data_IF_104427361707
#
_entry.id   IF_104427361707
#
_cell.length_a   1.000
_cell.length_b   1.000
_cell.length_c   1.000
_cell.angle_alpha   90.00
_cell.angle_beta   90.00
_cell.angle_gamma   90.00
#
_symmetry.space_group_name_H-M   'P 1'
#
loop_
_entity.id
_entity.type
_entity.pdbx_description
1 polymer ?
#
# COMPACT_ATOMS: atom_id res chain seq x y z
N UNK A 1 -18.09 17.27 17.28
CA UNK A 1 -17.54 16.48 18.05
C UNK A 1 -16.33 15.71 17.24
N UNK A 2 -14.93 15.99 17.30
CA UNK A 2 -13.72 15.42 16.45
C UNK A 2 -14.01 14.18 16.37
N UNK A 3 -13.62 13.78 15.60
CA UNK A 3 -13.01 12.35 15.17
C UNK A 3 -11.98 12.22 15.54
N UNK A 4 -11.72 10.97 16.50
CA UNK A 4 -10.81 11.02 17.33
C UNK A 4 -10.35 9.28 16.09
N UNK A 5 -8.90 9.99 15.50
CA UNK A 5 -8.19 9.34 14.70
C UNK A 5 -7.63 7.93 15.73
N UNK A 6 -8.30 7.35 15.36
CA UNK A 6 -7.43 5.85 16.34
C UNK A 6 -5.76 5.37 15.08
N UNK A 7 -4.83 5.64 15.70
CA UNK A 7 -3.76 5.48 14.67
C UNK A 7 -4.00 3.51 14.50
N UNK A 8 -4.75 3.73 13.58
CA UNK A 8 -4.47 1.85 12.92
C UNK A 8 -2.84 1.68 12.96
N UNK A 9 -2.27 0.61 13.46
CA UNK A 9 -1.39 0.22 13.54
C UNK A 9 -0.96 0.42 11.86
N UNK A 10 0.04 0.59 11.62
CA UNK A 10 0.70 0.32 10.27
C UNK A 10 1.01 -1.17 10.09
N UNK A 11 1.30 -1.77 9.25
CA UNK A 11 0.79 -3.20 9.49
C UNK A 11 2.70 -3.81 10.15
N UNK A 12 2.33 -4.09 11.05
CA UNK A 12 3.95 -4.97 12.20
C UNK A 12 4.83 -5.58 10.97
N UNK A 13 6.14 -5.28 11.54
CA UNK A 13 7.07 -5.72 10.80
C UNK A 13 6.93 -7.36 11.10
N UNK A 14 6.34 -7.88 9.95
CA UNK A 14 6.45 -9.43 9.48
C UNK A 14 7.27 -9.96 9.04
N UNK A 15 8.46 -10.98 10.11
CA UNK A 15 8.86 -12.20 9.34
C UNK A 15 7.89 -12.90 7.72
N UNK A 16 8.82 -13.17 6.79
CA UNK A 16 8.54 -13.48 5.63
C UNK A 16 7.41 -14.53 5.87
N UNK A 17 6.28 -14.03 6.07
CA UNK A 17 4.91 -14.78 6.58
C UNK A 17 4.92 -16.22 5.40
N UNK A 18 4.81 -17.44 5.88
CA UNK A 18 4.87 -18.55 5.49
C UNK A 18 3.76 -18.57 4.63
N UNK A 19 4.62 -18.74 2.84
CA UNK A 19 3.85 -18.80 1.78
C UNK A 19 2.90 -19.34 1.20
N UNK A 20 2.63 -20.20 2.56
CA UNK A 20 1.69 -21.04 2.57
C UNK A 20 0.05 -20.25 2.18
N UNK A 21 -0.77 -20.84 1.21
CA UNK A 21 -1.58 -19.96 0.66
C UNK A 21 -2.74 -20.67 2.10
N UNK A 22 -3.16 -19.58 2.52
CA UNK A 22 -4.10 -19.69 3.57
C UNK A 22 -5.32 -20.40 3.10
N UNK A 23 -5.86 -21.38 3.33
CA UNK A 23 -6.99 -22.84 3.15
C UNK A 23 -8.04 -21.89 3.13
N UNK A 24 -8.33 -21.41 1.42
CA UNK A 24 -9.56 -20.42 1.41
C UNK A 24 -9.88 -21.27 0.43
N UNK A 25 -11.61 -21.41 1.44
CA UNK A 25 -12.59 -21.86 0.39
C UNK A 25 -13.32 -21.05 -0.69
N UNK A 26 -13.95 -21.61 -1.35
CA UNK A 26 -14.99 -21.12 -2.63
C UNK A 26 -15.80 -19.65 -2.14
N UNK A 27 -16.41 -19.96 -0.57
CA UNK A 27 -17.40 -18.78 0.25
C UNK A 27 -15.90 -17.36 0.36
N UNK A 28 -14.95 -17.53 1.01
CA UNK A 28 -13.68 -17.33 1.64
C UNK A 28 -13.63 -15.90 0.29
N UNK A 29 -13.02 -16.54 -0.53
CA UNK A 29 -12.96 -16.13 -2.30
C UNK A 29 -14.04 -14.95 -2.65
N UNK A 30 -15.20 -15.56 -2.39
CA UNK A 30 -16.06 -14.40 -2.71
C UNK A 30 -15.97 -13.63 -2.23
N UNK A 31 -16.45 -13.59 -0.81
CA UNK A 31 -16.27 -12.27 0.51
C UNK A 31 -14.86 -11.83 -0.36
N UNK A 32 -13.70 -12.09 -0.47
CA UNK A 32 -12.85 -11.09 -1.14
C UNK A 32 -13.32 -10.33 -1.69
N UNK A 33 -13.42 -11.08 -3.15
CA UNK A 33 -14.13 -10.14 -4.20
C UNK A 33 -14.74 -9.17 -4.05
N UNK A 34 -16.12 -9.71 -3.09
CA UNK A 34 -17.18 -8.83 -3.08
C UNK A 34 -16.62 -7.22 -2.06
N UNK A 35 -16.03 -8.01 -1.21
CA UNK A 35 -15.24 -5.95 -0.24
C UNK A 35 -13.97 -5.67 -1.22
N UNK A 36 -12.92 -6.42 -2.22
CA UNK A 36 -12.47 -5.62 -3.24
C UNK A 36 -13.06 -4.61 -4.02
N UNK A 37 -14.47 -5.03 -4.90
CA UNK A 37 -15.63 -4.24 -5.01
C UNK A 37 -15.78 -2.72 -4.36
N UNK A 38 -16.29 -3.37 -3.49
CA UNK A 38 -16.70 -2.39 -2.16
C UNK A 38 -16.37 -2.86 -0.87
N UNK A 39 -15.53 -2.35 -0.02
CA UNK A 39 -15.35 -2.02 1.10
C UNK A 39 -15.94 -2.06 2.08
N UNK A 40 -16.90 -1.33 1.89
CA UNK A 40 -18.33 -0.49 2.58
C UNK A 40 -19.53 -1.46 2.48
N UNK A 41 -19.23 -2.08 1.93
CA UNK A 41 -20.49 -3.67 2.19
C UNK A 41 -20.84 -3.92 3.44
N UNK A 42 -21.34 -4.15 4.05
CA UNK A 42 -21.94 -4.20 5.10
C UNK A 42 -22.28 -5.54 5.53
N UNK A 43 -22.06 -6.45 6.44
CA UNK A 43 -22.08 -7.94 6.78
C UNK A 43 -23.44 -8.64 6.43
N UNK A 44 -24.32 -7.83 6.66
CA UNK A 44 -25.84 -8.37 6.21
C UNK A 44 -25.92 -8.31 4.69
N UNK A 45 -25.10 -7.33 4.10
CA UNK A 45 -25.43 -7.31 2.47
C UNK A 45 -24.43 -8.18 1.95
N UNK A 46 -23.52 -8.55 2.29
CA UNK A 46 -22.27 -9.45 1.99
C UNK A 46 -22.41 -10.91 2.33
N UNK A 47 -23.61 -11.39 3.57
CA UNK A 47 -23.73 -12.57 3.77
C UNK A 47 -25.50 -12.37 2.90
N UNK A 48 -26.18 -11.60 2.44
CA UNK A 48 -27.33 -11.95 1.17
C UNK A 48 -26.75 -12.81 0.38
N UNK A 49 -25.33 -11.98 -0.49
CA UNK A 49 -25.26 -12.07 -1.58
C UNK A 49 -24.26 -13.57 -1.44
N UNK A 50 -23.78 -14.25 -0.49
CA UNK A 50 -23.11 -15.40 -0.38
C UNK A 50 -24.31 -16.42 0.11
N UNK A 51 -25.99 -15.93 0.10
CA UNK A 51 -26.29 -17.22 1.19
C UNK A 51 -26.19 -17.97 1.84
N UNK A 52 -25.92 -17.09 3.12
CA UNK A 52 -25.19 -17.96 4.39
C UNK A 52 -25.91 -16.96 5.31
N UNK A 53 -25.68 -17.00 6.22
CA UNK A 53 -26.14 -16.56 7.91
C UNK A 53 -25.00 -15.25 8.02
N UNK A 54 -25.64 -14.05 8.52
CA UNK A 54 -25.00 -13.05 8.82
C UNK A 54 -24.09 -13.33 9.71
N UNK A 55 -24.32 -14.44 11.00
CA UNK A 55 -23.17 -14.81 12.08
C UNK A 55 -21.76 -15.27 11.51
N UNK A 56 -22.41 -16.25 10.50
CA UNK A 56 -21.45 -17.25 9.63
C UNK A 56 -20.28 -16.31 8.82
N UNK A 57 -21.14 -14.78 7.87
CA UNK A 57 -20.61 -14.48 7.08
C UNK A 57 -19.53 -13.77 8.12
N UNK A 58 -19.80 -13.04 9.17
CA UNK A 58 -19.01 -12.10 10.32
C UNK A 58 -17.46 -12.78 10.99
N UNK A 59 -18.07 -14.07 10.82
CA UNK A 59 -16.70 -15.26 11.65
C UNK A 59 -15.90 -15.28 10.47
N UNK A 60 -16.56 -15.38 9.32
CA UNK A 60 -15.68 -15.53 8.34
C UNK A 60 -14.71 -14.52 7.36
N UNK A 61 -15.26 -12.89 7.84
CA UNK A 61 -14.49 -12.10 7.46
C UNK A 61 -13.52 -11.73 8.63
N UNK A 62 -13.94 -11.83 10.17
CA UNK A 62 -12.91 -11.91 11.05
C UNK A 62 -11.86 -12.58 10.90
N UNK A 63 -12.09 -13.83 10.56
CA UNK A 63 -10.90 -14.90 10.33
C UNK A 63 -10.09 -14.39 9.70
N UNK A 64 -10.68 -14.11 8.00
CA UNK A 64 -9.64 -13.60 6.77
C UNK A 64 -9.20 -12.26 7.50
N UNK A 65 -9.72 -11.66 8.13
CA UNK A 65 -8.39 -10.33 9.14
C UNK A 65 -7.31 -10.60 10.43
N UNK A 66 -7.95 -12.13 10.92
CA UNK A 66 -7.00 -12.87 11.77
C UNK A 66 -5.96 -13.58 10.87
N UNK A 67 -5.95 -13.75 9.76
CA UNK A 67 -5.31 -14.35 9.29
C UNK A 67 -4.21 -13.64 8.58
N UNK A 68 -4.73 -12.00 8.19
CA UNK A 68 -4.08 -11.67 7.78
C UNK A 68 -4.14 -11.55 6.21
N UNK A 69 -5.20 -12.27 5.74
CA UNK A 69 -5.54 -12.19 4.62
C UNK A 69 -6.19 -11.05 3.97
N UNK A 70 -7.01 -10.30 4.87
CA UNK A 70 -7.47 -8.35 4.68
C UNK A 70 -6.53 -8.30 5.70
N UNK A 71 -5.66 -7.18 4.79
CA UNK A 71 -4.63 -6.52 5.91
C UNK A 71 -5.19 -5.10 6.38
N UNK A 72 -6.30 -4.59 5.97
CA UNK A 72 -7.30 -3.48 5.64
C UNK A 72 -7.96 -2.79 5.40
N UNK A 73 -8.41 -2.32 5.90
CA UNK A 73 -9.94 -1.44 5.35
C UNK A 73 -9.43 -0.37 4.69
N UNK A 74 -9.47 0.68 3.35
CA UNK A 74 -8.61 2.02 3.49
C UNK A 74 -9.70 2.45 2.39
N UNK A 75 -9.66 4.21 2.46
CA UNK A 75 -10.02 4.65 1.83
C UNK A 75 -9.42 5.17 0.16
N UNK A 76 -9.67 5.19 -0.56
CA UNK A 76 -8.70 4.85 -1.88
C UNK A 76 -9.35 6.95 -1.75
N UNK A 77 -8.28 7.38 -1.99
CA UNK A 77 -8.07 8.95 -2.08
C UNK A 77 -7.36 9.39 -3.52
N UNK A 78 -8.13 10.07 -4.50
CA UNK A 78 -7.90 10.68 -5.64
C UNK A 78 -6.66 11.36 -5.43
N UNK A 79 -5.14 11.36 -5.85
CA UNK A 79 -4.47 12.72 -5.20
C UNK A 79 -4.61 14.04 -6.21
N UNK A 80 -4.91 13.99 -6.85
CA UNK A 80 -5.57 15.36 -7.82
C UNK A 80 -6.81 16.14 -7.04
N UNK A 81 -7.77 15.49 -6.69
CA UNK A 81 -8.98 15.89 -5.57
C UNK A 81 -8.06 16.57 -4.60
N UNK A 82 -7.19 16.16 -3.82
CA UNK A 82 -6.63 16.75 -3.02
C UNK A 82 -5.32 17.76 -3.26
N UNK A 83 -4.98 18.16 -4.04
CA UNK A 83 -4.12 19.38 -5.22
C UNK A 83 -3.15 18.76 -5.10
N UNK A 84 -2.51 17.19 -5.18
CA UNK A 84 -1.74 16.45 -5.60
C UNK A 84 -1.72 15.88 -7.35
N UNK A 85 -1.48 16.68 -8.52
CA UNK A 85 -2.20 16.04 -9.43
C UNK A 85 -0.62 15.45 -10.39
N UNK A 86 0.60 15.46 -9.73
CA UNK A 86 1.58 14.97 -10.94
C UNK A 86 1.87 13.96 -9.98
N UNK A 87 2.12 12.38 -10.65
CA UNK A 87 2.31 11.62 -10.06
C UNK A 87 3.88 11.30 -10.78
N UNK A 88 4.39 10.34 -9.67
CA UNK A 88 5.43 9.38 -10.51
C UNK A 88 6.07 8.16 -10.03
N UNK A 89 6.54 7.40 -10.41
CA UNK A 89 7.67 6.33 -9.90
C UNK A 89 9.06 6.89 -9.65
N UNK A 90 9.89 6.63 -8.38
CA UNK A 90 10.90 7.07 -8.68
C UNK A 90 12.01 5.98 -8.32
N UNK A 91 12.67 5.32 -8.83
CA UNK A 91 13.52 4.05 -8.93
C UNK A 91 15.11 4.56 -7.97
N UNK A 92 15.28 4.23 -6.97
CA UNK A 92 16.42 4.50 -6.29
C UNK A 92 17.25 3.00 -5.92
N UNK A 93 18.46 3.27 -6.62
CA UNK A 93 19.66 2.38 -6.12
C UNK A 93 20.54 3.26 -4.68
N UNK A 94 20.57 2.38 -4.31
CA UNK A 94 21.62 2.64 -2.29
C UNK A 94 23.06 2.56 -2.74
N UNK A 95 23.82 3.11 -2.16
CA UNK A 95 25.55 2.32 -2.18
C UNK A 95 25.93 1.07 -1.52
N UNK A 96 26.58 0.40 -2.30
CA UNK A 96 26.91 -1.24 -1.56
C UNK A 96 27.21 -1.29 0.20
N UNK A 97 27.32 0.05 0.90
CA UNK A 97 27.60 0.24 2.06
C UNK A 97 26.06 0.05 2.70
N UNK A 98 25.52 0.78 2.42
CA UNK A 98 24.06 1.29 2.86
C UNK A 98 23.07 0.46 2.75
N UNK A 99 22.83 -0.64 2.05
CA UNK A 99 22.16 -1.77 1.82
C UNK A 99 21.38 -2.71 2.96
N UNK A 100 22.82 -2.73 4.39
CA UNK A 100 22.12 -3.23 5.62
C UNK A 100 21.33 -2.13 6.59
N UNK A 101 21.14 -0.85 6.09
CA UNK A 101 20.34 0.54 6.99
C UNK A 101 19.15 0.31 5.97
N UNK A 102 18.56 -0.15 4.69
CA UNK A 102 17.54 -0.09 3.70
C UNK A 102 16.67 0.24 4.15
N UNK A 103 16.26 -0.84 5.70
CA UNK A 103 14.75 -1.01 6.39
C UNK A 103 14.94 1.16 7.12
N UNK A 104 15.97 0.96 7.79
CA UNK A 104 15.78 2.55 8.24
C UNK A 104 15.82 3.61 7.05
N UNK A 105 16.20 3.21 6.05
CA UNK A 105 15.88 4.59 5.25
C UNK A 105 14.31 4.40 4.92
N UNK A 106 14.00 3.38 4.62
CA UNK A 106 12.00 3.38 4.22
C UNK A 106 11.76 3.65 5.09
N UNK A 107 12.14 3.62 6.63
CA UNK A 107 10.76 4.01 7.67
C UNK A 107 10.98 5.39 7.78
N UNK A 108 11.90 5.83 7.17
CA UNK A 108 12.08 7.32 6.98
C UNK A 108 11.59 7.98 6.12
N UNK A 109 11.52 7.13 5.03
CA UNK A 109 11.09 7.98 3.57
C UNK A 109 9.44 7.79 3.52
N UNK A 110 8.72 6.64 3.48
CA UNK A 110 7.32 6.47 3.78
C UNK A 110 6.41 7.70 4.67
N UNK A 111 6.98 8.32 5.33
CA UNK A 111 6.60 9.12 6.34
C UNK A 111 6.39 10.39 5.62
N UNK A 112 7.08 10.54 4.60
CA UNK A 112 6.65 11.83 4.09
C UNK A 112 5.46 11.91 3.06
N UNK A 113 4.95 13.26 2.97
CA UNK A 113 3.49 13.17 2.81
C UNK A 113 3.50 12.72 0.94
N UNK A 114 4.02 13.14 0.55
CA UNK A 114 4.81 13.36 -0.91
C UNK A 114 4.05 11.45 -1.46
N UNK A 115 4.76 10.62 -0.29
CA UNK A 115 4.68 8.93 -0.21
C UNK A 115 3.63 8.77 -0.64
N UNK A 116 3.14 7.85 -1.51
CA UNK A 116 2.06 6.64 -1.33
C UNK A 116 2.14 5.85 -1.16
N UNK A 117 3.30 4.78 -2.06
CA UNK A 117 3.79 3.83 -1.91
C UNK A 117 5.65 3.42 -1.57
N UNK A 118 6.14 2.66 -1.51
CA UNK A 118 6.84 1.93 -1.24
C UNK A 118 7.17 0.45 -1.82
N UNK A 119 8.20 -0.10 -2.99
CA UNK A 119 8.47 -1.24 -3.28
C UNK A 119 9.91 -1.27 -2.82
N UNK A 120 9.84 -2.28 -1.87
CA UNK A 120 10.84 -3.49 -2.38
C UNK A 120 11.15 -4.28 -3.54
N UNK A 121 12.25 -3.81 -4.16
CA UNK A 121 12.77 -4.78 -5.38
C UNK A 121 13.83 -5.86 -4.89
N UNK A 122 13.86 -6.93 -5.59
CA UNK A 122 15.59 -7.74 -6.04
C UNK A 122 15.43 -7.51 -7.31
N UNK A 123 16.38 -6.77 -7.82
CA UNK A 123 17.08 -6.81 -9.38
C UNK A 123 18.01 -5.51 -9.16
N UNK A 124 17.86 -4.19 -9.98
CA UNK A 124 18.78 -3.75 -10.69
C UNK A 124 18.91 -2.59 -9.22
N UNK A 125 17.55 -2.01 -9.40
CA UNK A 125 17.31 -1.13 -8.30
C UNK A 125 16.73 -1.72 -6.60
N UNK A 126 17.22 -0.95 -5.65
CA UNK A 126 16.78 -1.18 -4.45
C UNK A 126 15.53 -1.17 -4.33
N UNK A 127 15.01 0.20 -4.48
CA UNK A 127 13.23 0.03 -4.23
C UNK A 127 12.84 1.27 -5.22
N UNK A 128 11.34 1.45 -5.42
CA UNK A 128 10.42 2.08 -6.05
C UNK A 128 10.28 2.66 -4.78
N UNK A 129 9.87 4.27 -5.29
CA UNK A 129 8.76 5.02 -4.51
C UNK A 129 7.62 5.73 -5.49
N UNK A 130 6.14 5.37 -5.62
CA UNK A 130 5.15 5.64 -5.98
C UNK A 130 4.93 7.06 -4.77
N UNK A 131 5.28 8.29 -5.62
CA UNK A 131 4.94 10.23 -4.91
C UNK A 131 4.12 10.53 -5.79
N UNK A 132 2.98 11.10 -5.02
CA UNK A 132 2.44 12.40 -5.50
C UNK A 132 2.60 13.44 -5.29
N UNK A 133 2.87 14.50 -6.13
CA UNK A 133 3.44 15.84 -6.01
C UNK A 133 2.50 17.45 -6.44
N UNK A 134 2.65 18.22 -6.59
CA UNK A 134 1.73 19.47 -6.62
C UNK A 134 2.36 19.41 -8.02
N UNK A 135 3.18 19.90 -8.15
CA UNK A 135 3.97 20.59 -9.28
C UNK A 135 5.29 19.84 -9.34
N UNK A 136 6.40 20.17 -11.05
CA UNK A 136 7.76 19.67 -11.00
C UNK A 136 8.79 20.30 -10.57
N UNK A 137 8.29 21.09 -9.44
CA UNK A 137 9.49 22.05 -8.78
C UNK A 137 9.00 20.92 -7.62
N UNK A 138 7.86 21.01 -7.01
CA UNK A 138 7.73 20.42 -5.77
C UNK A 138 8.34 18.85 -5.96
N UNK A 139 7.97 17.92 -6.78
CA UNK A 139 8.81 16.65 -7.32
C UNK A 139 10.07 16.89 -7.11
N UNK A 140 10.63 17.87 -7.94
CA UNK A 140 12.23 18.27 -7.99
C UNK A 140 13.06 17.90 -6.50
N UNK A 141 12.32 19.12 -5.63
CA UNK A 141 12.43 19.42 -4.41
C UNK A 141 12.54 18.26 -3.52
N UNK A 142 11.64 17.10 -3.58
CA UNK A 142 11.47 16.16 -3.10
C UNK A 142 12.35 15.26 -3.31
N UNK A 143 12.86 15.04 -4.48
CA UNK A 143 13.57 14.18 -4.93
C UNK A 143 15.40 14.76 -4.72
N UNK A 144 15.78 16.16 -4.51
CA UNK A 144 17.16 16.47 -4.59
C UNK A 144 16.89 16.82 -3.05
N UNK A 145 15.71 16.76 -1.98
CA UNK A 145 16.25 17.03 -0.63
C UNK A 145 16.07 15.81 0.52
N UNK A 146 15.28 14.73 -0.22
CA UNK A 146 15.18 13.56 0.26
C UNK A 146 15.78 12.16 0.12
N UNK A 147 16.48 12.22 -1.15
CA UNK A 147 16.80 11.28 -2.33
C UNK A 147 18.57 11.57 -2.23
N UNK A 148 18.46 12.71 -2.59
CA UNK A 148 19.80 12.94 -3.28
C UNK A 148 20.89 13.64 -2.17
N UNK A 149 20.58 14.09 -1.16
CA UNK A 149 21.16 14.68 -0.29
C UNK A 149 21.47 13.81 0.30
N UNK A 150 20.92 12.57 0.44
CA UNK A 150 21.12 11.02 1.45
C UNK A 150 22.88 10.58 0.69
N UNK A 151 23.51 10.34 1.37
CA UNK A 151 24.88 10.10 1.05
C UNK A 151 24.61 8.25 0.58
N UNK A 152 23.48 7.84 1.38
CA UNK A 152 22.98 6.18 1.25
C UNK A 152 22.96 5.85 -0.01
N UNK A 153 22.26 7.24 -0.46
CA UNK A 153 21.54 6.77 -2.05
C UNK A 153 22.96 6.63 -2.99
N UNK A 154 22.91 5.80 -4.34
CA UNK A 154 23.71 5.85 -5.43
C UNK A 154 23.10 6.53 -6.66
N UNK A 155 22.04 6.26 -6.66
CA UNK A 155 21.05 7.28 -7.75
C UNK A 155 19.92 6.99 -7.38
N UNK A 156 18.92 8.03 -8.62
CA UNK A 156 17.85 7.89 -8.53
C UNK A 156 17.36 7.96 -10.09
N UNK A 157 16.29 7.49 -10.66
CA UNK A 157 15.68 7.52 -11.84
C UNK A 157 14.26 7.85 -11.37
N UNK A 158 13.71 8.96 -12.08
CA UNK A 158 12.28 9.71 -12.29
C UNK A 158 11.34 9.15 -13.14
N UNK A 159 10.25 8.42 -13.34
CA UNK A 159 9.02 8.05 -14.56
C UNK A 159 8.17 8.66 -14.16
N UNK A 160 7.40 9.51 -14.96
CA UNK A 160 6.10 10.15 -14.80
C UNK A 160 5.26 9.37 -14.80
N UNK A 161 3.99 9.47 -14.05
CA UNK A 161 2.77 8.59 -14.57
C UNK A 161 1.79 9.00 -14.92
N UNK A 162 1.29 8.89 -16.50
CA UNK A 162 0.25 9.87 -17.20
C UNK A 162 -0.66 9.31 -16.87
N UNK A 163 -0.80 8.29 -16.68
CA UNK A 163 -2.16 7.32 -16.06
C UNK A 163 -2.18 6.21 -15.23
N UNK A 164 -2.81 5.87 -13.77
CA UNK A 164 -2.73 4.69 -13.04
C UNK A 164 -4.35 3.71 -13.55
N UNK A 165 -4.28 2.54 -13.71
CA UNK A 165 -5.54 1.98 -14.02
C UNK A 165 -4.90 0.63 -13.34
N UNK A 166 -5.95 0.86 -12.33
CA UNK A 166 -6.36 -0.30 -11.18
C UNK A 166 -6.79 -2.03 -11.98
N UNK A 167 -5.82 -2.89 -12.29
CA UNK A 167 -6.65 -4.36 -12.36
C UNK A 167 -7.91 -4.89 -11.50
N UNK A 168 -8.27 -5.83 -12.04
CA UNK A 168 -9.22 -6.87 -11.48
C UNK A 168 -8.11 -7.26 -10.04
N UNK A 169 -8.64 -7.85 -8.35
CA UNK A 169 -8.44 -8.72 -7.54
C UNK A 169 -8.12 -9.75 -8.36
N UNK A 170 -6.33 -10.27 -7.74
CA UNK A 170 -5.85 -11.74 -8.30
C UNK A 170 -6.11 -12.71 -7.21
N UNK A 171 -8.14 -12.94 -7.01
CA UNK A 171 -8.87 -13.54 -5.86
C UNK A 171 -9.37 -15.09 -7.00
#
# INVERSE_FOLDING_TARGET
MPVEITEHPVASEGAPKDLRPAGLDRVDRRILSLLHADARMTNSALAAELDIAASTCHGRVRRLLDLGVIRAFYADIDPVAVGLPLQAMISVSLQSHARGKIRDFIQQIRRRPQVMDVYFLAGADDFILHVAARDTEDLRSFVVENLNADADVAGTQTSLIFEHLRGAAPI
#
